data_IF_523865954541
#
_entry.id   IF_523865954541
#
_cell.length_a   1.000
_cell.length_b   1.000
_cell.length_c   1.000
_cell.angle_alpha   90.00
_cell.angle_beta   90.00
_cell.angle_gamma   90.00
#
_symmetry.space_group_name_H-M   'P 1'
#
loop_
_entity.id
_entity.type
_entity.pdbx_description
1 polymer ?
#
# COMPACT_ATOMS: atom_id res chain seq x y z
N UNK A 1 8.77 12.42 -7.81
CA UNK A 1 9.99 11.11 -8.13
C UNK A 1 8.84 10.77 -9.97
N UNK A 2 9.76 10.18 -10.85
CA UNK A 2 8.66 9.99 -11.80
C UNK A 2 8.92 8.54 -12.15
N UNK A 3 7.52 7.91 -12.18
CA UNK A 3 7.38 6.51 -12.43
C UNK A 3 7.64 5.71 -13.57
N UNK A 4 8.53 4.34 -13.39
CA UNK A 4 8.52 4.10 -15.00
C UNK A 4 7.77 2.70 -14.42
N UNK A 5 8.13 1.92 -15.57
CA UNK A 5 7.40 0.19 -15.97
C UNK A 5 8.32 -0.59 -14.82
N UNK A 6 9.49 0.04 -14.85
CA UNK A 6 10.61 -0.78 -13.46
C UNK A 6 9.90 -0.51 -12.27
N UNK A 7 9.22 0.42 -11.47
CA UNK A 7 8.82 0.24 -10.34
C UNK A 7 7.92 -0.35 -10.15
N UNK A 8 6.73 -0.99 -11.03
CA UNK A 8 5.78 -1.80 -10.81
C UNK A 8 6.42 -3.55 -10.57
N UNK A 9 7.74 -3.84 -11.04
CA UNK A 9 8.25 -4.76 -11.00
C UNK A 9 9.52 -5.24 -10.22
N UNK A 10 10.32 -4.22 -9.78
CA UNK A 10 11.25 -4.45 -8.99
C UNK A 10 11.26 -3.78 -7.02
N UNK A 11 9.81 -2.33 -7.47
CA UNK A 11 9.96 -1.86 -5.82
C UNK A 11 9.64 -3.10 -4.79
N UNK A 12 9.35 -2.31 -3.71
CA UNK A 12 8.51 -2.95 -2.24
C UNK A 12 7.70 -2.96 -2.40
N UNK A 13 6.91 -4.54 -2.47
CA UNK A 13 5.55 -4.68 -2.72
C UNK A 13 4.37 -3.45 -2.36
N UNK A 14 4.91 -2.88 -1.06
CA UNK A 14 4.20 -1.92 -0.50
C UNK A 14 3.97 -0.57 -1.09
N UNK A 15 4.95 -0.34 -1.81
CA UNK A 15 5.40 0.63 -2.64
C UNK A 15 4.70 0.84 -3.98
N UNK A 16 4.28 -0.74 -4.60
CA UNK A 16 3.54 -0.93 -5.96
C UNK A 16 2.05 -1.16 -5.41
N UNK A 17 1.22 -1.48 -4.46
CA UNK A 17 0.53 -1.26 -3.88
C UNK A 17 -0.23 0.64 -3.70
N UNK A 18 0.53 0.96 -2.79
CA UNK A 18 0.58 2.40 -3.55
C UNK A 18 0.05 3.34 -4.82
N UNK A 19 0.82 2.64 -6.10
CA UNK A 19 0.96 2.86 -6.91
C UNK A 19 -0.44 2.85 -7.83
N UNK A 20 -0.69 1.43 -7.56
CA UNK A 20 -1.89 0.11 -8.05
C UNK A 20 -3.71 1.49 -7.01
N UNK A 21 -3.28 1.47 -5.95
CA UNK A 21 -4.28 2.21 -5.38
C UNK A 21 -5.21 3.93 -5.74
N UNK A 22 -4.02 4.39 -6.54
CA UNK A 22 -3.97 5.59 -7.07
C UNK A 22 -4.75 5.50 -8.03
N UNK A 23 -3.86 4.30 -9.22
CA UNK A 23 -4.47 4.18 -10.21
C UNK A 23 -3.05 5.37 -10.88
N UNK A 24 -2.22 5.00 -10.31
CA UNK A 24 -0.60 6.17 -10.61
C UNK A 24 -0.19 4.82 -12.24
N UNK A 25 0.42 6.31 -13.49
CA UNK A 25 0.97 5.47 -13.96
C UNK A 25 2.45 5.16 -14.25
N UNK A 26 3.04 4.46 -15.55
CA UNK A 26 4.68 5.10 -16.05
C UNK A 26 4.88 6.23 -16.79
N UNK A 27 5.24 7.21 -16.30
CA UNK A 27 5.34 8.39 -16.43
C UNK A 27 4.63 9.47 -15.98
N UNK A 28 4.03 8.70 -14.85
CA UNK A 28 3.22 10.40 -13.62
C UNK A 28 4.39 10.35 -12.32
N UNK A 29 3.99 11.76 -12.19
CA UNK A 29 5.17 12.05 -11.09
C UNK A 29 4.57 12.10 -9.34
N UNK A 30 5.01 11.09 -8.75
CA UNK A 30 4.64 11.37 -7.34
C UNK A 30 5.25 12.18 -6.42
N UNK A 31 5.50 12.60 -4.86
CA UNK A 31 6.03 12.66 -3.80
C UNK A 31 5.47 11.62 -3.45
N UNK A 32 7.37 11.49 -2.77
CA UNK A 32 7.89 10.70 -1.85
C UNK A 32 6.75 10.36 -0.70
N UNK A 33 6.62 11.75 -0.35
CA UNK A 33 6.44 12.15 1.11
C UNK A 33 4.52 11.61 1.04
N UNK A 34 4.28 11.71 -0.09
CA UNK A 34 2.49 10.98 -0.09
C UNK A 34 3.04 9.57 0.35
N UNK A 35 3.56 8.65 -0.23
CA UNK A 35 3.70 7.00 -0.15
C UNK A 35 3.76 7.16 1.72
N UNK A 36 4.23 7.89 2.06
CA UNK A 36 4.68 7.92 3.60
C UNK A 36 3.79 7.92 4.62
N UNK A 37 2.85 9.10 3.72
CA UNK A 37 1.68 9.40 4.26
C UNK A 37 0.99 8.11 4.55
N UNK A 38 0.16 7.43 3.06
CA UNK A 38 -0.34 6.80 2.87
C UNK A 38 -0.16 5.37 3.48
N UNK A 39 1.49 4.94 3.69
CA UNK A 39 1.75 3.67 4.47
C UNK A 39 1.38 3.76 6.08
N UNK A 40 1.55 4.93 6.88
CA UNK A 40 1.29 4.85 7.98
C UNK A 40 -0.51 4.94 8.29
N UNK A 41 -0.71 5.70 7.59
CA UNK A 41 -2.49 5.81 7.49
C UNK A 41 -2.89 4.21 7.42
N UNK A 42 -2.37 3.20 6.30
CA UNK A 42 -2.59 2.08 6.31
C UNK A 42 -2.22 1.25 7.06
N UNK A 43 -1.45 1.21 7.78
CA UNK A 43 -0.74 0.61 8.69
C UNK A 43 -1.64 0.75 9.95
N UNK A 44 -1.94 1.75 10.29
CA UNK A 44 -3.41 1.52 11.77
C UNK A 44 -4.88 1.66 11.33
N UNK A 45 -4.91 1.73 9.64
CA UNK A 45 -5.92 0.93 9.76
C UNK A 45 -6.26 -0.58 9.82
N UNK A 46 -5.23 -1.16 8.99
CA UNK A 46 -4.75 -2.83 9.42
C UNK A 46 -4.42 -2.94 11.14
N UNK A 47 -4.29 -2.04 12.01
CA UNK A 47 -4.09 -2.22 13.27
C UNK A 47 -5.11 -2.62 14.17
N UNK A 48 -5.84 -1.24 13.70
CA UNK A 48 -7.53 -1.15 14.21
C UNK A 48 -8.08 -2.56 13.94
N UNK A 49 -8.08 -2.94 12.56
CA UNK A 49 -9.37 -4.01 11.94
C UNK A 49 -8.74 -5.06 12.73
N UNK A 50 -7.42 -5.54 13.02
CA UNK A 50 -6.57 -6.56 13.55
C UNK A 50 -7.34 -6.88 14.94
N UNK A 51 -7.24 -5.60 16.01
CA UNK A 51 -6.87 -5.34 16.60
C UNK A 51 -6.11 -5.78 17.58
N UNK A 52 -4.70 -5.11 16.85
CA UNK A 52 -3.62 -5.11 17.46
C UNK A 52 -3.09 -4.05 18.06
N UNK A 53 -2.79 -4.15 19.23
CA UNK A 53 -2.08 -2.74 20.07
C UNK A 53 -0.74 -2.70 20.21
N UNK A 54 -1.00 -0.98 20.15
CA UNK A 54 -0.19 -0.45 19.02
C UNK A 54 1.55 -0.27 19.40
N UNK A 55 1.71 -1.06 20.21
CA UNK A 55 3.02 -1.43 20.74
C UNK A 55 3.71 -2.99 20.13
N UNK A 56 2.63 -3.28 19.71
CA UNK A 56 3.43 -4.81 19.22
C UNK A 56 3.54 -4.64 17.60
N UNK A 57 5.26 -4.66 17.61
CA UNK A 57 5.76 -4.21 16.11
C UNK A 57 4.86 -5.96 15.80
N UNK A 58 4.88 -5.45 13.99
CA UNK A 58 4.31 -6.51 13.25
C UNK A 58 5.11 -7.67 13.05
N UNK A 59 5.71 -8.44 14.01
CA UNK A 59 6.57 -9.39 14.01
C UNK A 59 6.08 -10.42 13.38
N UNK A 60 6.00 -11.07 12.24
CA UNK A 60 5.39 -11.90 11.70
C UNK A 60 3.96 -11.40 10.88
N UNK A 61 3.88 -10.43 11.11
CA UNK A 61 2.73 -9.67 10.56
C UNK A 61 2.77 -8.86 9.34
N UNK A 62 4.26 -8.32 8.85
CA UNK A 62 4.69 -8.15 7.63
C UNK A 62 3.82 -8.04 6.35
N UNK A 63 3.89 -9.39 6.26
CA UNK A 63 3.22 -10.38 5.22
C UNK A 63 2.05 -10.25 4.95
N UNK A 64 0.88 -9.94 6.02
CA UNK A 64 -0.28 -10.57 6.15
C UNK A 64 -0.54 -8.78 5.90
N UNK A 65 -0.12 -7.87 6.62
CA UNK A 65 0.04 -6.62 6.53
C UNK A 65 -0.32 -6.19 4.72
N UNK A 66 0.66 -6.33 4.16
CA UNK A 66 1.34 -6.20 2.65
C UNK A 66 0.37 -6.63 1.94
N UNK A 67 -0.43 -8.35 2.08
CA UNK A 67 -1.10 -8.82 1.24
C UNK A 67 -2.88 -8.34 1.66
N UNK A 68 -2.71 -7.60 3.01
CA UNK A 68 -4.12 -6.92 2.89
C UNK A 68 -3.99 -5.57 2.08
N UNK A 69 -3.14 -4.91 1.80
CA UNK A 69 -2.89 -3.71 0.76
C UNK A 69 -3.53 -4.12 -0.48
N UNK A 70 -3.03 -5.44 -0.92
CA UNK A 70 -3.35 -6.22 -2.14
C UNK A 70 -5.11 -6.34 -2.11
N UNK A 71 -5.69 -6.93 -1.26
CA UNK A 71 -7.51 -7.05 -0.98
C UNK A 71 -7.46 -6.11 -0.84
N UNK A 72 -7.60 -4.57 -0.29
CA UNK A 72 -7.98 -3.46 -0.41
C UNK A 72 -8.40 -2.85 -1.75
N UNK A 73 -7.35 -3.20 -2.79
CA UNK A 73 -7.37 -2.41 -4.06
C UNK A 73 -8.23 -3.66 -4.86
N UNK A 74 -8.69 -4.79 -4.61
CA UNK A 74 -9.05 -5.30 -5.39
C UNK A 74 -10.76 -5.01 -4.81
N UNK A 75 -11.13 -4.93 -3.95
CA UNK A 75 -12.15 -4.96 -3.29
C UNK A 75 -12.80 -3.39 -4.00
N UNK A 76 -12.25 -2.42 -4.13
CA UNK A 76 -12.30 -1.17 -4.78
C UNK A 76 -11.96 -0.93 -6.34
N UNK A 77 -11.34 -1.87 -6.65
CA UNK A 77 -11.50 -2.04 -8.19
C UNK A 77 -12.95 -2.74 -8.72
N UNK A 78 -13.59 -3.66 -7.77
CA UNK A 78 -14.31 -4.06 -7.94
C UNK A 78 -15.75 -4.01 -7.88
N UNK A 79 -15.93 -2.58 -7.24
CA UNK A 79 -16.94 -1.61 -6.07
C UNK A 79 -16.99 -0.61 -7.30
N UNK A 80 -16.56 -0.35 -8.37
CA UNK A 80 -16.30 0.40 -9.34
C UNK A 80 -17.55 0.03 -11.19
N UNK A 81 -17.78 -1.63 -10.85
CA UNK A 81 -18.60 -1.71 -11.61
C UNK A 81 -20.06 -2.00 -11.43
#
# INVERSE_FOLDING_TARGET
MKVTDDDFETSQPRFIAFLLHHNIKPGDTIEMYEFMIWINKKEREFKKLHKINSIISLKGGQDKFTDWLFEDIEDKQLSLF
#
